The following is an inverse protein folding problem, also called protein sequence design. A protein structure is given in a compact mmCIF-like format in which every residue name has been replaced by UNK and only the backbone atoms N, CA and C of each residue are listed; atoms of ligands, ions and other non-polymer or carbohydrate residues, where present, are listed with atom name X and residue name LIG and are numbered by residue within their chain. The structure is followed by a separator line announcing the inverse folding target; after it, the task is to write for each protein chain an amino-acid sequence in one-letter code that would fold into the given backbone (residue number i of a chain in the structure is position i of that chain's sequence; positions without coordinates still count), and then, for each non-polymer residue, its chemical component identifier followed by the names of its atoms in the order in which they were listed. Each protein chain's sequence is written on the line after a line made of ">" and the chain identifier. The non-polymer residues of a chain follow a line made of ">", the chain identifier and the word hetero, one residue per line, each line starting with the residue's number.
data_IF_503991970816
#
_entry.id   IF_503991970816
#
_cell.length_a   1.000
_cell.length_b   1.000
_cell.length_c   1.000
_cell.angle_alpha   90.00
_cell.angle_beta   90.00
_cell.angle_gamma   90.00
#
_symmetry.space_group_name_H-M   'P 1'
#
loop_
_entity.id
_entity.type
_entity.pdbx_description
1 polymer ?
#
# COMPACT_ATOMS: atom_id res chain seq x y z
N UNK A 1 26.84 47.95 31.56
CA UNK A 1 27.11 47.07 30.41
C UNK A 1 26.42 45.06 30.82
N UNK A 2 26.59 44.88 32.01
CA UNK A 2 26.02 43.63 32.53
C UNK A 2 24.51 43.44 31.82
N UNK A 3 23.68 44.46 32.03
CA UNK A 3 22.21 44.26 32.08
C UNK A 3 21.93 44.00 30.74
N UNK A 4 22.67 45.14 29.76
CA UNK A 4 22.52 44.41 28.20
C UNK A 4 22.65 43.49 27.47
N UNK A 5 23.64 42.53 28.27
CA UNK A 5 24.16 41.44 28.06
C UNK A 5 22.99 39.93 28.15
N UNK A 6 22.42 40.24 29.26
CA UNK A 6 21.55 39.60 29.79
C UNK A 6 20.75 39.43 28.75
N UNK A 7 19.89 40.79 28.17
CA UNK A 7 18.84 40.61 27.47
C UNK A 7 18.83 39.97 25.95
N UNK A 8 19.89 40.51 25.59
CA UNK A 8 20.56 39.39 24.01
C UNK A 8 20.64 38.13 24.03
N UNK A 9 21.26 37.98 25.50
CA UNK A 9 21.72 36.17 25.97
C UNK A 9 19.54 35.70 25.99
N UNK A 10 19.03 36.15 26.26
CA UNK A 10 17.37 35.70 26.69
C UNK A 10 16.66 35.91 25.01
N UNK A 11 17.10 37.12 24.58
CA UNK A 11 16.46 36.88 23.18
C UNK A 11 16.91 35.45 22.03
N UNK A 12 18.09 35.19 22.43
CA UNK A 12 18.57 34.33 21.44
C UNK A 12 18.28 33.36 21.82
N UNK A 13 18.03 32.47 23.51
CA UNK A 13 17.39 31.40 24.02
C UNK A 13 16.02 31.24 23.34
N UNK A 14 14.75 32.37 23.42
CA UNK A 14 13.83 32.53 23.02
C UNK A 14 13.59 31.98 21.53
N UNK A 15 14.40 32.47 20.75
CA UNK A 15 14.54 32.36 19.22
C UNK A 15 14.73 30.67 18.89
N UNK A 16 15.90 30.05 19.73
CA UNK A 16 15.87 28.34 19.79
C UNK A 16 14.65 27.86 19.82
N UNK A 17 14.31 28.53 20.98
CA UNK A 17 13.12 27.37 21.51
C UNK A 17 11.89 27.61 20.23
N UNK A 18 12.20 28.55 19.47
CA UNK A 18 11.00 28.70 18.45
C UNK A 18 10.99 27.97 17.38
N UNK A 19 12.63 27.45 16.97
CA UNK A 19 12.99 26.54 15.72
C UNK A 19 12.50 25.53 16.17
N UNK A 20 11.97 24.68 17.35
CA UNK A 20 11.53 23.32 17.24
C UNK A 20 10.38 22.89 16.73
N UNK A 21 10.65 22.05 15.40
CA UNK A 21 9.39 21.85 14.63
C UNK A 21 8.89 20.57 15.45
N UNK A 22 7.61 20.73 15.92
CA UNK A 22 7.07 19.85 16.68
C UNK A 22 6.59 18.89 15.69
N UNK A 23 6.26 17.39 15.32
CA UNK A 23 6.07 16.51 15.03
C UNK A 23 4.67 16.13 15.52
N UNK A 24 3.40 16.61 15.18
CA UNK A 24 2.04 16.20 16.01
C UNK A 24 2.14 14.48 14.94
N UNK A 25 1.84 13.49 16.00
CA UNK A 25 1.89 12.57 15.24
C UNK A 25 0.14 12.27 14.53
N UNK A 26 0.21 12.14 13.31
CA UNK A 26 -0.81 11.80 12.43
C UNK A 26 -2.07 11.00 12.84
N UNK A 27 -3.35 11.05 12.90
CA UNK A 27 -4.54 10.47 13.62
C UNK A 27 -4.40 9.21 12.50
N UNK A 28 -3.91 9.00 11.33
CA UNK A 28 -4.25 8.58 10.39
C UNK A 28 -3.02 8.24 9.80
N UNK A 29 -2.03 8.02 10.33
CA UNK A 29 -0.48 7.90 9.72
C UNK A 29 -0.65 7.37 8.53
N UNK A 30 0.02 7.82 7.25
CA UNK A 30 0.40 7.49 6.05
C UNK A 30 1.54 5.75 6.25
N UNK A 31 1.15 4.84 5.53
CA UNK A 31 2.13 3.60 5.16
C UNK A 31 2.27 3.67 3.35
N UNK A 32 3.47 3.10 3.65
CA UNK A 32 3.83 2.50 2.04
C UNK A 32 4.71 1.14 2.90
N UNK A 33 4.20 0.16 1.68
CA UNK A 33 4.18 -1.16 2.00
C UNK A 33 4.37 -1.47 0.41
N UNK A 34 5.87 -2.39 0.54
CA UNK A 34 6.42 -2.66 -1.41
C UNK A 34 6.87 -4.20 -0.87
N UNK A 35 6.18 -4.91 -1.70
CA UNK A 35 6.08 -6.54 -1.80
C UNK A 35 7.40 -6.71 -3.64
N UNK A 36 8.81 -7.34 -3.49
CA UNK A 36 9.05 -7.76 -4.41
C UNK A 36 8.29 -9.07 -5.29
N UNK A 37 7.69 -9.12 -6.31
CA UNK A 37 6.50 -10.16 -6.77
C UNK A 37 7.85 -9.92 -8.33
N UNK A 38 7.28 -11.90 -8.57
CA UNK A 38 7.92 -11.78 -9.94
C UNK A 38 9.09 -11.40 -10.05
N UNK A 39 9.41 -10.52 -11.19
CA UNK A 39 10.94 -10.04 -11.99
C UNK A 39 10.54 -8.49 -11.42
N UNK A 40 9.28 -7.85 -10.57
CA UNK A 40 9.47 -6.69 -10.45
C UNK A 40 8.70 -6.75 -8.62
N UNK A 41 8.53 -5.86 -8.71
CA UNK A 41 7.43 -5.02 -7.29
C UNK A 41 6.04 -4.64 -7.75
N UNK A 42 5.19 -4.63 -6.65
CA UNK A 42 4.09 -4.38 -5.99
C UNK A 42 4.10 -3.37 -4.77
N UNK A 43 3.96 -1.90 -4.92
CA UNK A 43 4.11 -1.20 -3.76
C UNK A 43 2.36 -0.76 -3.64
N UNK A 44 2.13 -0.20 -2.29
CA UNK A 44 0.38 0.49 -1.97
C UNK A 44 1.21 1.99 -0.75
N UNK A 45 0.70 2.59 -1.18
CA UNK A 45 0.98 3.78 -0.43
C UNK A 45 -0.73 4.31 0.59
N UNK A 46 -1.12 4.41 1.54
CA UNK A 46 -2.14 4.60 1.73
C UNK A 46 -2.24 4.89 3.48
N UNK A 47 -3.50 5.73 3.77
CA UNK A 47 -3.65 6.13 5.01
C UNK A 47 -4.18 4.89 5.90
N UNK A 48 -3.85 5.09 7.08
CA UNK A 48 -4.30 3.90 7.95
C UNK A 48 -5.00 4.48 9.34
N UNK A 49 -6.18 4.50 8.97
CA UNK A 49 -7.44 5.02 9.99
C UNK A 49 -7.49 3.91 11.11
N UNK A 50 -7.91 4.62 12.68
CA UNK A 50 -7.94 3.48 13.70
C UNK A 50 -9.71 3.33 14.14
N UNK A 51 -9.91 2.66 14.38
CA UNK A 51 -11.10 1.92 14.96
C UNK A 51 -11.80 2.87 15.73
N UNK A 52 -11.05 2.82 17.12
CA UNK A 52 -11.23 4.06 18.40
C UNK A 52 -12.68 3.97 18.80
N UNK A 53 -12.73 2.60 18.76
CA UNK A 53 -14.08 1.96 19.25
C UNK A 53 -14.83 2.36 18.42
N UNK A 54 -15.32 2.53 17.09
CA UNK A 54 -16.72 2.96 16.59
C UNK A 54 -16.64 1.76 15.56
N UNK A 55 -18.21 1.85 15.33
CA UNK A 55 -18.56 0.61 13.90
C UNK A 55 -18.04 1.09 12.81
N UNK A 56 -17.56 0.25 12.08
CA UNK A 56 -16.76 0.74 10.87
C UNK A 56 -17.84 0.52 9.74
N UNK A 57 -17.88 -0.47 9.73
CA UNK A 57 -18.51 -0.80 8.44
C UNK A 57 -20.44 -0.96 8.62
N UNK A 58 -21.10 -0.12 7.52
CA UNK A 58 -22.00 0.10 7.81
C UNK A 58 -22.31 1.52 8.64
N UNK A 59 -21.20 2.16 9.20
CA UNK A 59 -21.53 3.57 9.65
C UNK A 59 -20.37 4.29 9.73
N UNK A 60 -19.13 4.00 9.92
CA UNK A 60 -18.48 5.03 9.65
C UNK A 60 -17.45 5.07 7.85
N UNK A 61 -17.94 3.79 7.00
CA UNK A 61 -17.84 3.53 5.76
C UNK A 61 -19.10 3.30 5.66
N UNK A 62 -20.02 3.73 4.99
CA UNK A 62 -21.55 2.88 4.52
C UNK A 62 -21.48 1.88 3.49
N UNK A 63 -22.34 1.15 3.69
CA UNK A 63 -22.57 -0.09 2.84
C UNK A 63 -22.86 0.73 1.15
N UNK A 64 -22.62 0.04 0.28
CA UNK A 64 -23.17 0.75 -1.15
C UNK A 64 -22.41 2.11 -1.73
N UNK A 65 -21.32 2.28 -0.67
CA UNK A 65 -21.11 3.81 -1.35
C UNK A 65 -19.45 3.97 -1.54
N UNK A 66 -18.86 4.31 -2.15
CA UNK A 66 -17.50 4.22 -2.46
C UNK A 66 -16.15 4.95 -1.67
N UNK A 67 -15.64 4.07 -0.84
CA UNK A 67 -14.72 4.36 0.03
C UNK A 67 -13.44 4.73 -0.56
N UNK A 68 -12.35 5.30 -0.41
CA UNK A 68 -10.59 5.43 -0.83
C UNK A 68 -9.92 4.95 -0.43
N UNK A 69 -10.36 3.56 -0.04
CA UNK A 69 -9.48 2.11 1.00
C UNK A 69 -8.54 2.50 1.84
N UNK A 70 -8.99 3.64 2.48
CA UNK A 70 -8.07 4.27 4.07
C UNK A 70 -8.66 5.52 4.22
N UNK A 71 -7.50 6.87 4.52
CA UNK A 71 -7.90 7.92 4.97
C UNK A 71 -6.81 9.31 4.36
N UNK A 72 -7.79 10.07 3.86
CA UNK A 72 -6.89 11.44 3.44
C UNK A 72 -6.66 11.31 2.33
N UNK A 73 -5.30 11.33 1.08
CA UNK A 73 -5.51 11.03 0.07
C UNK A 73 -6.29 9.53 -0.07
N UNK A 74 -6.46 9.66 -1.78
CA UNK A 74 -6.79 7.80 -2.31
C UNK A 74 -5.84 6.87 -1.80
N UNK A 75 -5.91 6.00 -1.39
CA UNK A 75 -4.79 4.59 -1.73
C UNK A 75 -4.41 4.76 -3.05
N UNK A 76 -2.68 4.57 -3.49
CA UNK A 76 -2.38 4.34 -4.41
C UNK A 76 -1.63 2.85 -4.86
N UNK A 77 -1.91 2.01 -5.45
CA UNK A 77 -1.14 0.59 -5.86
C UNK A 77 -0.47 0.71 -6.82
N UNK A 78 0.87 0.58 -6.88
CA UNK A 78 1.47 0.74 -8.31
C UNK A 78 2.21 -0.99 -8.79
N UNK A 79 1.84 -0.92 -9.97
CA UNK A 79 2.38 -2.13 -10.48
C UNK A 79 3.52 -2.13 -11.27
N UNK A 80 4.58 -2.83 -11.26
CA UNK A 80 5.45 -2.65 -12.16
C UNK A 80 5.81 -3.32 -13.16
N UNK A 81 4.74 -4.57 -13.07
CA UNK A 81 4.18 -5.52 -14.43
C UNK A 81 2.91 -5.06 -14.70
N UNK A 82 2.75 -6.08 -16.30
CA UNK A 82 1.11 -6.30 -16.02
C UNK A 82 0.78 -7.16 -15.13
N UNK A 83 -0.59 -7.15 -14.49
CA UNK A 83 -0.82 -8.11 -13.68
C UNK A 83 -2.52 -9.02 -14.08
N UNK A 84 -2.87 -9.84 -13.43
CA UNK A 84 -4.23 -10.07 -13.22
C UNK A 84 -4.63 -9.53 -12.29
N UNK A 85 -5.89 -8.99 -11.66
CA UNK A 85 -6.09 -8.66 -10.97
C UNK A 85 -7.39 -8.99 -10.43
N UNK A 86 -7.57 -9.50 -9.84
CA UNK A 86 -9.26 -10.10 -9.14
C UNK A 86 -9.37 -11.38 -10.65
N UNK A 87 -9.04 -11.50 -11.71
CA UNK A 87 -9.21 -12.09 -13.19
C UNK A 87 -9.47 -11.45 -13.72
N UNK A 88 -9.13 -9.93 -14.11
CA UNK A 88 -9.13 -8.76 -14.85
C UNK A 88 -7.66 -8.69 -15.36
N UNK A 89 -7.74 -8.52 -16.55
CA UNK A 89 -6.27 -7.80 -17.27
C UNK A 89 -6.34 -6.51 -16.94
N UNK A 90 -4.52 -5.79 -16.21
CA UNK A 90 -4.19 -4.77 -15.79
C UNK A 90 -2.99 -4.85 -16.52
N UNK A 91 -2.73 -3.55 -16.96
CA UNK A 91 -1.43 -2.87 -17.16
C UNK A 91 -0.56 -2.29 -16.11
N UNK A 92 0.83 -2.98 -16.44
CA UNK A 92 1.65 -1.73 -15.68
C UNK A 92 1.18 -0.12 -15.09
N UNK A 93 1.84 0.03 -14.02
CA UNK A 93 1.19 1.55 -13.75
C UNK A 93 0.89 1.58 -12.49
N UNK A 94 0.28 2.79 -12.16
CA UNK A 94 -0.57 3.62 -10.53
C UNK A 94 -1.50 3.42 -10.95
N UNK A 95 -2.40 3.02 -9.75
CA UNK A 95 -3.46 3.37 -9.51
C UNK A 95 -4.62 3.94 -8.35
N UNK A 96 -5.53 4.34 -8.43
CA UNK A 96 -6.12 4.66 -7.04
C UNK A 96 -6.79 3.63 -6.56
N UNK A 97 -6.88 3.34 -5.35
CA UNK A 97 -7.54 1.98 -5.24
C UNK A 97 -8.97 2.76 -4.32
N UNK A 98 -9.88 2.16 -4.45
CA UNK A 98 -11.33 2.28 -4.39
C UNK A 98 -12.21 0.98 -3.91
N UNK A 99 -12.99 1.22 -2.41
CA UNK A 99 -13.87 0.20 -2.04
C UNK A 99 -15.28 0.15 -2.10
N UNK A 100 -16.21 -0.82 -2.58
CA UNK A 100 -17.27 -0.47 -2.10
C UNK A 100 -17.70 -1.38 -1.06
N UNK A 101 -17.39 -0.87 -0.24
CA UNK A 101 -18.18 -2.09 0.89
C UNK A 101 -19.69 -2.67 1.09
N UNK A 102 -19.82 -4.05 1.06
CA UNK A 102 -21.20 -4.92 1.46
C UNK A 102 -21.12 -5.38 2.70
N UNK A 103 -22.49 -5.88 2.82
CA UNK A 103 -21.62 -6.85 4.22
C UNK A 103 -21.41 -7.87 3.83
N UNK A 104 -21.49 -8.87 2.89
CA UNK A 104 -21.02 -9.95 2.47
C UNK A 104 -19.81 -9.99 1.64
N UNK A 105 -19.72 -8.44 1.09
CA UNK A 105 -18.77 -8.99 -0.32
C UNK A 105 -18.36 -7.65 -0.60
N UNK A 106 -17.21 -7.37 -1.22
CA UNK A 106 -16.61 -5.98 -1.29
C UNK A 106 -16.68 -5.93 -2.73
N UNK A 107 -16.28 -5.08 -3.27
CA UNK A 107 -16.30 -4.51 -4.97
C UNK A 107 -14.99 -3.46 -4.47
N UNK A 108 -13.64 -3.89 -4.74
CA UNK A 108 -12.62 -3.19 -5.08
C UNK A 108 -12.03 -2.95 -6.72
N UNK A 109 -11.66 -1.62 -6.76
CA UNK A 109 -11.87 -0.98 -7.84
C UNK A 109 -10.12 0.09 -8.00
N UNK A 110 -9.55 -0.58 -9.32
CA UNK A 110 -8.35 0.16 -9.88
C UNK A 110 -9.01 1.46 -10.72
N UNK A 111 -8.56 2.53 -10.37
CA UNK A 111 -8.88 3.64 -10.96
C UNK A 111 -7.90 4.65 -11.46
N UNK A 112 -8.32 5.19 -12.28
CA UNK A 112 -7.05 6.55 -13.00
C UNK A 112 -6.76 7.77 -12.30
N UNK A 113 -7.63 7.74 -11.23
CA UNK A 113 -7.57 9.03 -11.03
C UNK A 113 -7.10 9.12 -9.16
N UNK A 114 -5.65 9.06 -9.54
CA UNK A 114 -4.39 8.90 -8.93
C UNK A 114 -4.60 9.78 -8.12
N UNK A 115 -4.91 11.19 -7.72
CA UNK A 115 -4.61 12.63 -7.67
C UNK A 115 -5.62 13.04 -6.82
N UNK A 116 -6.74 12.20 -6.68
CA UNK A 116 -8.05 12.73 -5.98
C UNK A 116 -8.23 12.19 -4.27
N UNK A 117 -8.51 13.83 -3.71
CA UNK A 117 -8.95 13.39 -2.23
C UNK A 117 -9.56 12.75 -1.97
N UNK A 118 -9.83 11.61 -1.00
CA UNK A 118 -10.80 11.80 -0.65
C UNK A 118 -11.43 9.94 -1.27
N UNK A 119 -13.17 10.26 -1.72
CA UNK A 119 -13.63 9.84 -2.62
C UNK A 119 -14.62 10.55 -3.60
N UNK A 120 -14.50 11.85 -3.31
CA UNK A 120 -15.01 13.09 -4.06
C UNK A 120 -15.21 13.67 -5.23
N UNK A 121 -14.07 13.32 -6.03
CA UNK A 121 -13.85 13.27 -7.00
C UNK A 121 -13.93 11.79 -8.10
N UNK A 122 -14.19 10.85 -7.35
CA UNK A 122 -13.96 9.46 -7.97
C UNK A 122 -15.16 9.92 -9.27
N UNK A 123 -14.95 8.95 -10.19
CA UNK A 123 -15.19 8.88 -11.54
C UNK A 123 -15.36 7.66 -12.21
N UNK A 124 -16.04 6.74 -12.30
CA UNK A 124 -16.50 5.59 -12.72
C UNK A 124 -16.32 5.27 -14.01
N UNK A 125 -15.92 6.25 -14.64
CA UNK A 125 -15.29 6.39 -16.33
C UNK A 125 -13.74 6.14 -16.17
N UNK A 126 -13.29 6.02 -15.00
CA UNK A 126 -11.86 6.13 -15.20
C UNK A 126 -11.44 4.82 -14.05
N UNK A 127 -12.32 3.82 -14.07
CA UNK A 127 -12.44 2.58 -14.06
C UNK A 127 -11.55 1.91 -14.91
N UNK A 128 -10.63 1.07 -14.31
CA UNK A 128 -9.69 0.43 -15.16
C UNK A 128 -9.89 -1.08 -14.90
N UNK A 129 -10.50 -1.22 -13.96
CA UNK A 129 -10.74 -3.16 -13.38
C UNK A 129 -11.43 -3.00 -12.44
N UNK A 130 -12.13 -3.67 -11.53
CA UNK A 130 -13.12 -4.13 -10.82
C UNK A 130 -13.53 -5.51 -10.01
N UNK A 131 -12.87 -6.04 -9.03
CA UNK A 131 -13.47 -7.58 -8.44
C UNK A 131 -14.40 -7.40 -7.17
N UNK A 132 -15.13 -7.97 -7.45
CA UNK A 132 -15.69 -8.38 -6.10
C UNK A 132 -15.45 -9.88 -5.16
N UNK A 133 -15.11 -9.45 -4.28
CA UNK A 133 -14.07 -10.54 -3.24
C UNK A 133 -15.58 -10.85 -2.17
N UNK A 134 -15.37 -11.73 -1.97
CA UNK A 134 -16.56 -12.29 -0.34
C UNK A 134 -15.52 -12.06 0.92
N UNK A 135 -16.49 -10.80 1.96
CA UNK A 135 -15.77 -10.76 3.21
C UNK A 135 -15.89 -11.85 4.20
N UNK A 136 -14.61 -12.08 5.12
CA UNK A 136 -14.35 -12.95 6.13
C UNK A 136 -14.64 -12.34 7.40
N UNK A 137 -14.81 -13.01 8.23
CA UNK A 137 -14.90 -12.56 9.40
C UNK A 137 -13.34 -12.97 10.51
N UNK A 138 -12.91 -12.53 10.93
CA UNK A 138 -11.68 -12.62 11.83
C UNK A 138 -11.80 -12.72 13.36
N UNK A 139 -11.37 -13.52 14.16
CA UNK A 139 -11.28 -13.86 15.24
C UNK A 139 -10.98 -12.74 16.34
N UNK A 140 -9.38 -12.39 15.47
CA UNK A 140 -8.87 -10.62 16.25
C UNK A 140 -9.43 -9.93 15.31
N UNK A 141 -8.98 -8.58 16.49
CA UNK A 141 -9.17 -7.12 16.13
C UNK A 141 -8.53 -6.44 15.61
N UNK A 142 -8.19 -5.79 13.86
CA UNK A 142 -7.17 -5.25 13.36
C UNK A 142 -7.76 -4.21 13.76
N UNK A 143 -7.03 -3.36 14.54
CA UNK A 143 -7.29 -1.98 14.96
C UNK A 143 -6.85 -0.63 14.14
N UNK A 144 -6.08 -0.96 12.97
CA UNK A 144 -5.53 0.13 12.17
C UNK A 144 -5.83 -0.47 10.66
N UNK A 145 -6.82 0.12 9.76
CA UNK A 145 -6.79 -0.58 8.62
C UNK A 145 -5.84 -0.77 8.13
N UNK A 146 -5.26 -2.10 7.29
CA UNK A 146 -4.10 -2.56 7.05
C UNK A 146 -4.61 -2.96 5.65
N UNK A 147 -3.11 -3.04 4.47
CA UNK A 147 -3.67 -3.79 3.39
C UNK A 147 -2.20 -4.13 3.43
N UNK A 148 -1.72 -5.85 2.56
CA UNK A 148 -0.76 -6.40 3.01
C UNK A 148 -0.81 -7.18 2.10
N UNK A 149 0.31 -7.86 1.57
CA UNK A 149 0.49 -8.95 0.55
C UNK A 149 0.53 -10.12 1.35
N UNK A 150 -0.13 -11.45 0.97
CA UNK A 150 0.31 -12.64 1.70
C UNK A 150 -0.17 -13.60 0.34
N UNK A 151 0.31 -14.93 0.74
CA UNK A 151 0.53 -15.99 0.01
C UNK A 151 1.16 -16.21 -1.28
N UNK A 152 2.21 -15.01 -1.12
CA UNK A 152 3.12 -14.82 -2.01
C UNK A 152 4.08 -15.92 -2.54
N UNK A 153 4.13 -15.82 -4.14
CA UNK A 153 4.71 -17.05 -4.90
C UNK A 153 5.54 -16.47 -6.35
N UNK A 154 6.37 -16.91 -7.05
CA UNK A 154 7.08 -16.17 -8.14
C UNK A 154 5.89 -16.09 -9.34
N UNK A 155 4.21 -16.05 -9.15
CA UNK A 155 3.36 -16.11 -10.28
C UNK A 155 2.56 -15.46 -9.79
N UNK A 156 1.90 -15.67 -8.16
CA UNK A 156 0.59 -14.97 -7.73
C UNK A 156 1.24 -14.03 -6.50
N UNK A 157 0.04 -13.82 -5.62
CA UNK A 157 -0.02 -13.44 -4.64
C UNK A 157 -1.47 -12.59 -3.39
N UNK A 158 -2.07 -12.69 -2.76
CA UNK A 158 -3.04 -12.18 -2.37
C UNK A 158 -2.66 -10.81 -1.90
N UNK A 159 -3.38 -10.02 -2.30
CA UNK A 159 -3.44 -8.55 -1.87
C UNK A 159 -4.98 -8.20 -0.93
N UNK A 160 -4.57 -8.07 0.47
CA UNK A 160 -5.55 -8.32 1.45
C UNK A 160 -5.55 -7.30 2.19
N UNK A 161 -6.77 -6.59 2.78
CA UNK A 161 -7.36 -5.73 3.40
C UNK A 161 -8.00 -6.26 5.09
N UNK A 162 -7.67 -5.30 5.69
CA UNK A 162 -8.14 -6.08 7.03
C UNK A 162 -8.54 -4.64 7.70
N UNK A 163 -9.52 -4.46 8.81
CA UNK A 163 -9.78 -3.30 9.82
C UNK A 163 -11.35 -4.01 10.62
N UNK A 164 -11.10 -3.83 11.46
CA UNK A 164 -11.74 -4.32 12.71
C UNK A 164 -11.99 -5.61 12.61
N UNK A 165 -13.18 -6.26 12.41
CA UNK A 165 -13.26 -7.77 12.57
C UNK A 165 -13.51 -8.25 11.07
N UNK A 166 -13.25 -7.25 9.86
CA UNK A 166 -13.35 -7.35 8.35
C UNK A 166 -12.04 -8.12 8.07
N UNK A 167 -12.28 -8.83 6.74
CA UNK A 167 -11.52 -9.24 6.03
C UNK A 167 -11.70 -9.85 4.13
N UNK A 168 -10.92 -9.02 3.16
CA UNK A 168 -11.43 -9.61 1.80
C UNK A 168 -9.76 -9.27 1.36
N UNK A 169 -10.10 -10.50 0.25
CA UNK A 169 -8.55 -10.98 0.14
C UNK A 169 -8.84 -10.92 -1.93
N UNK A 170 -7.86 -10.06 -2.11
CA UNK A 170 -7.99 -10.13 -3.92
C UNK A 170 -6.70 -11.09 -4.68
N UNK A 171 -6.83 -11.83 -5.15
CA UNK A 171 -6.13 -12.62 -6.16
C UNK A 171 -5.17 -11.72 -6.87
N UNK A 172 -3.66 -11.35 -7.02
CA UNK A 172 -3.01 -10.63 -8.23
C UNK A 172 -2.11 -11.77 -8.92
N UNK A 173 -2.06 -11.90 -10.14
CA UNK A 173 -1.24 -12.85 -10.75
C UNK A 173 -0.48 -12.12 -12.03
N UNK A 174 0.59 -12.97 -12.34
CA UNK A 174 1.23 -12.32 -13.19
C UNK A 174 0.46 -12.63 -14.73
N UNK A 175 0.65 -11.77 -15.83
CA UNK A 175 -0.36 -11.96 -17.01
C UNK A 175 0.25 -13.45 -18.14
N UNK A 176 1.75 -13.22 -18.03
CA UNK A 176 2.71 -14.82 -18.77
C UNK A 176 3.69 -15.18 -17.82
N UNK A 177 2.50 -16.06 -17.39
CA UNK A 177 3.20 -17.06 -16.63
C UNK A 177 4.14 -18.05 -16.83
N UNK A 178 3.94 -18.46 -18.17
CA UNK A 178 5.10 -19.38 -18.67
C UNK A 178 6.66 -18.99 -19.54
N UNK A 179 5.95 -17.46 -20.22
CA UNK A 179 7.42 -16.23 -20.39
C UNK A 179 8.18 -15.74 -19.38
N UNK A 180 7.52 -15.08 -18.08
CA UNK A 180 8.05 -14.81 -16.83
C UNK A 180 9.08 -16.08 -16.05
N UNK A 181 8.13 -17.40 -16.01
CA UNK A 181 9.17 -18.28 -15.77
C UNK A 181 10.38 -18.45 -15.89
N UNK A 182 10.01 -18.64 -17.17
CA UNK A 182 11.53 -18.69 -18.00
C UNK A 182 12.65 -17.47 -18.06
N UNK A 183 12.21 -16.47 -18.19
CA UNK A 183 13.21 -15.54 -17.71
C UNK A 183 13.51 -15.66 -16.17
N UNK A 184 12.78 -15.84 -15.16
CA UNK A 184 13.02 -16.02 -13.54
C UNK A 184 14.27 -17.23 -13.40
N UNK A 185 14.39 -18.36 -14.43
CA UNK A 185 14.67 -19.50 -14.17
C UNK A 185 16.48 -18.94 -15.06
N UNK A 186 16.25 -18.43 -16.25
CA UNK A 186 17.58 -17.69 -16.73
C UNK A 186 18.21 -16.73 -15.52
N UNK A 187 17.33 -15.71 -15.00
CA UNK A 187 18.26 -14.76 -14.47
C UNK A 187 18.52 -15.89 -13.07
N UNK A 188 18.29 -16.56 -12.62
CA UNK A 188 18.42 -17.93 -11.39
C UNK A 188 20.01 -18.29 -11.77
N UNK A 189 20.02 -19.06 -12.98
CA UNK A 189 21.26 -19.48 -13.81
C UNK A 189 22.34 -18.26 -14.06
N UNK A 190 21.75 -17.60 -14.47
CA UNK A 190 23.16 -16.09 -14.35
C UNK A 190 23.85 -15.78 -13.17
N UNK A 191 22.89 -15.59 -12.11
CA UNK A 191 23.35 -14.75 -10.65
C UNK A 191 24.13 -16.37 -10.32
N UNK A 192 23.59 -17.16 -10.66
CA UNK A 192 24.40 -18.80 -10.05
C UNK A 192 25.97 -18.36 -10.73
N UNK A 193 26.59 -18.46 -12.03
CA UNK A 193 27.57 -18.39 -12.64
C UNK A 193 28.64 -16.94 -12.22
N UNK A 194 27.95 -16.25 -11.74
CA UNK A 194 28.66 -15.12 -11.53
C UNK A 194 28.61 -14.89 -10.18
N UNK A 195 27.92 -15.77 -8.81
CA UNK A 195 28.78 -16.23 -7.87
C UNK A 195 30.06 -16.99 -7.94
N UNK A 196 29.85 -18.40 -9.15
CA UNK A 196 30.94 -19.11 -9.70
C UNK A 196 31.96 -18.31 -9.67
N UNK A 197 32.24 -17.30 -10.38
CA UNK A 197 33.28 -16.41 -10.90
C UNK A 197 33.86 -15.70 -9.92
N UNK A 198 32.80 -14.94 -8.92
CA UNK A 198 33.32 -14.57 -7.97
C UNK A 198 34.75 -15.47 -6.43
N UNK A 199 33.74 -16.64 -6.69
CA UNK A 199 34.58 -17.34 -5.97
C UNK A 199 35.72 -17.95 -6.31
N UNK A 200 35.81 -18.10 -7.61
CA UNK A 200 37.42 -18.45 -8.17
C UNK A 200 38.18 -17.46 -8.36
N UNK A 201 37.23 -15.80 -8.18
CA UNK A 201 38.90 -14.72 -8.67
C UNK A 201 39.06 -14.31 -6.71
N UNK A 202 38.53 -14.65 -6.35
CA UNK A 202 38.94 -14.49 -4.58
C UNK A 202 40.45 -15.23 -4.40
N UNK A 203 41.13 -14.44 -4.03
CA UNK A 203 42.68 -15.04 -3.72
C UNK A 203 42.55 -16.26 -2.65
N UNK A 204 43.46 -17.36 -2.82
CA UNK A 204 43.10 -18.43 -1.49
C UNK A 204 44.36 -17.96 -0.57
N UNK A 205 43.51 -17.43 0.86
CA UNK A 205 44.26 -17.51 1.61
C UNK A 205 45.00 -18.46 2.34
#
# INVERSE_FOLDING_TARGET
>A
MLKRISLFAFLNVAMLVFSQQYNIPAVSPRQAVEQQFSVTKISIEYGRPAVKGRKIFGELVPFGQVWRAGANEASRITFGQDVVFGGQKVKKGVYALYIVPQEKEWKIILNKGINNWGAYTYDAKDDVASTTVPVKMMNEKMERFTINFEDITDEKLNLVFEWDKTRADVPVEIQNVEETLQIIEQLRNIKKIEGDIKKKSEPKK
#
